data_IF_047757781649
#
_entry.id   IF_047757781649
#
_cell.length_a   1.000
_cell.length_b   1.000
_cell.length_c   1.000
_cell.angle_alpha   90.00
_cell.angle_beta   90.00
_cell.angle_gamma   90.00
#
_symmetry.space_group_name_H-M   'P 1'
#
loop_
_entity.id
_entity.type
_entity.pdbx_description
1 polymer ?
#
# COMPACT_ATOMS: atom_id res chain seq x y z
N UNK A 1 73.56 -23.91 36.08
CA UNK A 1 74.90 -23.68 35.83
C UNK A 1 75.42 -23.28 37.32
N UNK A 2 74.48 -23.93 37.68
CA UNK A 2 74.24 -23.53 39.41
C UNK A 2 74.87 -24.85 40.90
N UNK A 3 75.72 -25.34 40.37
CA UNK A 3 76.36 -26.47 41.54
C UNK A 3 77.73 -26.34 41.36
N UNK A 4 78.13 -24.89 41.63
CA UNK A 4 80.01 -24.33 41.58
C UNK A 4 79.82 -23.77 43.15
N UNK A 5 78.64 -23.65 43.36
CA UNK A 5 78.61 -22.78 45.04
C UNK A 5 78.98 -23.35 46.31
N UNK A 6 77.99 -24.33 46.31
CA UNK A 6 78.25 -25.05 47.29
C UNK A 6 79.13 -26.02 47.90
N UNK A 7 80.75 -26.05 46.99
CA UNK A 7 81.42 -27.52 47.44
C UNK A 7 82.88 -26.29 47.81
N UNK A 8 82.81 -24.85 48.24
CA UNK A 8 83.86 -24.21 48.70
C UNK A 8 83.67 -24.02 50.79
N UNK A 9 82.68 -24.44 50.17
CA UNK A 9 82.47 -24.10 51.99
C UNK A 9 82.73 -25.46 52.71
N UNK A 10 82.56 -26.26 52.07
CA UNK A 10 82.98 -27.79 53.16
C UNK A 10 84.32 -28.39 52.96
N UNK A 11 85.23 -27.75 52.91
CA UNK A 11 86.79 -27.95 52.76
C UNK A 11 87.72 -27.73 53.81
N UNK A 12 86.96 -26.58 54.64
CA UNK A 12 87.86 -26.42 55.75
C UNK A 12 87.57 -26.64 57.18
N UNK A 13 86.95 -27.52 57.89
CA UNK A 13 86.59 -28.51 58.77
C UNK A 13 87.60 -29.31 59.52
N UNK A 14 88.21 -29.68 58.46
CA UNK A 14 89.22 -30.97 58.81
C UNK A 14 91.11 -30.59 58.55
N UNK A 15 91.54 -30.05 59.26
CA UNK A 15 93.05 -30.60 59.58
C UNK A 15 93.38 -29.52 60.75
N UNK A 16 93.73 -29.51 61.82
CA UNK A 16 94.27 -29.00 63.17
C UNK A 16 95.52 -28.89 63.14
N UNK A 17 96.22 -27.97 62.96
CA UNK A 17 97.53 -27.39 63.24
C UNK A 17 98.34 -26.24 62.35
N UNK A 18 98.36 -25.15 62.61
CA UNK A 18 99.19 -24.08 62.25
C UNK A 18 98.83 -23.11 61.12
N UNK A 19 97.83 -21.77 61.70
CA UNK A 19 98.16 -20.77 60.75
C UNK A 19 97.65 -19.68 62.40
N UNK A 20 98.99 -18.91 62.05
CA UNK A 20 99.13 -17.87 63.07
C UNK A 20 97.84 -16.71 63.23
N UNK A 21 97.87 -15.62 63.62
CA UNK A 21 96.91 -15.21 64.05
C UNK A 21 96.56 -13.99 63.07
N UNK A 22 97.28 -13.85 62.02
CA UNK A 22 96.99 -12.85 60.74
C UNK A 22 96.16 -13.42 59.58
N UNK A 23 95.16 -14.30 59.87
CA UNK A 23 94.30 -14.65 58.95
C UNK A 23 92.71 -14.32 59.37
N UNK A 24 92.73 -13.88 60.64
CA UNK A 24 91.40 -13.53 61.32
C UNK A 24 91.27 -12.07 60.48
N UNK A 25 91.74 -11.01 59.91
CA UNK A 25 91.24 -10.04 59.15
C UNK A 25 91.21 -10.09 57.87
N UNK A 26 91.20 -11.00 57.24
CA UNK A 26 90.57 -11.17 55.81
C UNK A 26 89.01 -11.61 56.16
N UNK A 27 88.45 -12.00 56.91
CA UNK A 27 87.28 -12.13 57.38
C UNK A 27 86.35 -10.68 58.22
N UNK A 28 87.09 -10.08 58.47
CA UNK A 28 86.74 -8.53 59.08
C UNK A 28 87.05 -7.67 58.23
N UNK A 29 87.40 -7.64 56.46
CA UNK A 29 87.74 -6.32 55.64
C UNK A 29 86.81 -7.22 54.96
N UNK A 30 85.83 -7.69 54.99
CA UNK A 30 84.38 -8.26 54.07
C UNK A 30 83.48 -7.69 54.94
N UNK A 31 83.16 -6.27 55.13
CA UNK A 31 81.83 -5.55 55.81
C UNK A 31 80.98 -6.49 55.81
N UNK A 32 80.19 -6.56 56.54
CA UNK A 32 78.79 -7.16 56.84
C UNK A 32 78.27 -7.75 55.36
N UNK A 33 77.80 -9.18 55.44
CA UNK A 33 77.35 -9.77 53.88
C UNK A 33 76.17 -8.76 53.33
N UNK A 34 75.75 -7.97 52.53
CA UNK A 34 74.70 -7.25 52.32
C UNK A 34 73.36 -7.71 52.87
N UNK A 35 72.54 -7.37 53.59
CA UNK A 35 71.26 -7.89 54.05
C UNK A 35 70.80 -7.58 52.42
N UNK A 36 70.47 -8.76 51.75
CA UNK A 36 69.94 -8.62 50.27
C UNK A 36 68.19 -8.90 50.42
N UNK A 37 67.35 -8.30 49.99
CA UNK A 37 66.32 -8.37 49.90
C UNK A 37 65.98 -8.62 48.32
N UNK A 38 64.20 -9.01 48.37
CA UNK A 38 63.53 -9.45 47.09
C UNK A 38 62.17 -8.62 47.05
N UNK A 39 62.04 -8.60 45.80
CA UNK A 39 60.44 -7.45 45.20
C UNK A 39 59.92 -8.59 44.49
N UNK A 40 58.64 -8.86 45.18
CA UNK A 40 57.71 -10.07 44.12
C UNK A 40 56.54 -8.73 43.16
N UNK A 41 56.78 -8.97 42.67
CA UNK A 41 55.81 -7.88 40.80
C UNK A 41 54.97 -8.62 40.44
N UNK A 42 53.80 -8.64 41.22
CA UNK A 42 52.47 -9.29 39.91
C UNK A 42 51.66 -7.60 39.30
N UNK A 43 51.25 -8.51 37.92
CA UNK A 43 50.60 -7.52 36.89
C UNK A 43 49.15 -8.04 36.59
N UNK A 44 48.19 -7.64 37.44
CA UNK A 44 46.29 -7.99 36.92
C UNK A 44 46.35 -7.87 35.52
N UNK A 45 45.82 -8.80 35.15
CA UNK A 45 45.00 -7.93 33.79
C UNK A 45 45.24 -8.51 32.61
N UNK A 46 46.39 -8.18 31.50
CA UNK A 46 47.41 -8.66 30.58
C UNK A 46 47.55 -10.13 30.95
N UNK A 47 47.41 -10.80 29.84
CA UNK A 47 47.45 -12.49 29.67
C UNK A 47 49.01 -12.87 29.19
N UNK A 48 49.23 -11.76 27.97
CA UNK A 48 50.39 -11.71 27.62
C UNK A 48 52.06 -10.79 28.54
N UNK A 49 51.03 -10.35 29.83
CA UNK A 49 51.51 -9.59 30.86
C UNK A 49 52.22 -8.33 30.43
N UNK A 50 52.92 -7.53 30.84
CA UNK A 50 53.41 -6.29 31.18
C UNK A 50 54.68 -6.10 31.60
N UNK A 51 55.57 -4.93 30.52
CA UNK A 51 57.06 -4.46 30.58
C UNK A 51 57.43 -3.92 31.55
N UNK A 52 57.96 -3.97 32.82
CA UNK A 52 58.32 -3.30 33.78
C UNK A 52 59.55 -3.70 34.04
N UNK A 53 60.04 -1.78 34.44
CA UNK A 53 61.03 -1.69 34.97
C UNK A 53 60.90 -1.01 36.26
N UNK A 54 62.27 -1.94 36.76
CA UNK A 54 62.41 -2.06 38.52
C UNK A 54 63.63 -1.09 38.26
N UNK A 55 63.91 0.06 39.10
CA UNK A 55 65.10 0.75 39.10
C UNK A 55 65.64 0.53 40.82
N UNK A 56 66.65 1.04 40.94
CA UNK A 56 67.09 1.29 42.66
C UNK A 56 68.49 1.77 42.92
N UNK A 57 69.26 1.39 43.76
CA UNK A 57 70.58 1.72 43.95
C UNK A 57 71.17 0.81 43.55
N UNK A 58 72.15 1.27 42.72
CA UNK A 58 72.73 -0.04 41.80
C UNK A 58 71.90 -0.59 41.14
N UNK A 59 70.99 -1.08 41.04
CA UNK A 59 70.22 -1.59 40.31
C UNK A 59 69.26 -1.23 39.14
N UNK A 60 69.02 -1.99 38.43
CA UNK A 60 67.81 -1.56 37.16
C UNK A 60 67.75 -2.79 35.95
N UNK A 61 66.58 -3.30 35.77
CA UNK A 61 66.51 -4.53 35.00
C UNK A 61 64.51 -4.11 34.48
N UNK A 62 64.46 -4.69 33.42
CA UNK A 62 63.42 -4.87 33.11
C UNK A 62 62.71 -6.39 32.47
N UNK A 63 61.69 -6.75 32.53
CA UNK A 63 60.99 -7.92 32.23
C UNK A 63 59.68 -7.72 32.24
N UNK A 64 59.33 -8.65 31.07
CA UNK A 64 57.88 -8.84 30.68
C UNK A 64 57.47 -10.04 31.88
N UNK A 65 56.41 -9.46 32.98
CA UNK A 65 55.65 -9.79 33.64
C UNK A 65 54.28 -10.12 33.75
N UNK A 66 54.07 -11.61 33.59
CA UNK A 66 52.70 -12.36 33.22
C UNK A 66 51.53 -11.86 34.33
N UNK A 67 50.45 -13.05 34.91
CA UNK A 67 50.05 -13.01 35.96
C UNK A 67 50.38 -13.65 37.00
N UNK A 68 51.24 -14.85 37.04
CA UNK A 68 51.91 -15.70 37.61
C UNK A 68 53.13 -14.48 38.35
N UNK A 69 53.24 -13.43 37.95
CA UNK A 69 54.56 -12.69 38.73
C UNK A 69 55.45 -12.62 38.50
N UNK A 70 56.06 -12.00 39.32
CA UNK A 70 58.05 -12.29 38.83
C UNK A 70 58.66 -12.10 40.40
N UNK A 71 59.69 -12.46 40.82
CA UNK A 71 60.60 -11.95 41.90
C UNK A 71 62.16 -11.61 41.62
N UNK A 72 61.94 -10.06 41.87
CA UNK A 72 63.43 -9.55 41.62
C UNK A 72 64.25 -9.81 42.82
N UNK A 73 65.55 -10.41 42.94
CA UNK A 73 66.15 -11.10 43.79
C UNK A 73 67.58 -10.15 44.18
N UNK A 74 68.35 -10.59 45.12
CA UNK A 74 69.22 -9.68 45.64
C UNK A 74 69.25 -8.40 45.46
N UNK A 75 68.60 -7.79 45.88
CA UNK A 75 68.35 -6.08 45.85
C UNK A 75 69.28 -5.72 47.30
N UNK A 76 69.97 -4.85 46.88
CA UNK A 76 70.37 -4.38 48.23
C UNK A 76 69.59 -3.41 49.15
N UNK A 77 69.78 -2.88 50.05
CA UNK A 77 68.59 -1.74 51.00
C UNK A 77 68.31 -0.58 50.50
N UNK A 78 67.38 -0.48 50.45
CA UNK A 78 67.18 0.86 50.03
C UNK A 78 65.64 1.36 48.98
N UNK A 79 65.53 2.19 48.08
CA UNK A 79 63.74 2.24 47.81
C UNK A 79 64.43 2.11 46.15
N UNK A 80 63.04 1.34 45.66
CA UNK A 80 63.10 1.15 44.51
C UNK A 80 61.76 1.59 44.14
N UNK A 81 61.97 2.11 42.53
CA UNK A 81 60.51 2.36 41.70
C UNK A 81 60.59 1.40 40.53
N UNK A 82 59.10 0.68 40.89
CA UNK A 82 58.83 -0.23 39.68
C UNK A 82 57.84 1.01 38.93
N UNK A 83 58.48 0.62 37.17
CA UNK A 83 57.38 1.56 36.59
C UNK A 83 56.66 0.42 35.39
N UNK A 84 55.52 0.32 34.78
CA UNK A 84 55.21 -0.18 34.07
C UNK A 84 54.70 0.26 32.76
N UNK A 85 54.87 0.00 31.37
CA UNK A 85 54.50 0.44 30.24
C UNK A 85 53.08 0.10 29.89
N UNK A 86 52.01 1.04 29.95
CA UNK A 86 50.99 0.51 29.30
C UNK A 86 51.21 -0.73 28.45
N UNK A 87 50.05 -1.61 28.62
CA UNK A 87 49.80 -2.57 27.33
C UNK A 87 48.87 -2.23 26.28
N UNK A 88 49.23 -2.68 24.79
CA UNK A 88 48.09 -1.46 24.62
C UNK A 88 46.36 -2.86 24.72
N UNK A 89 45.70 -2.01 24.71
CA UNK A 89 44.26 -2.32 25.43
C UNK A 89 43.86 -2.71 26.69
N UNK A 90 44.70 -2.38 27.82
CA UNK A 90 44.82 -2.67 28.92
C UNK A 90 45.01 -1.06 29.56
N UNK A 91 44.20 -0.20 30.67
CA UNK A 91 44.33 0.76 31.30
C UNK A 91 44.79 0.45 32.83
N UNK A 92 46.42 0.85 32.43
CA UNK A 92 46.66 0.64 34.23
C UNK A 92 46.25 1.20 34.78
N UNK A 93 45.78 1.25 36.59
CA UNK A 93 45.25 2.28 37.29
C UNK A 93 46.52 3.05 38.11
N UNK A 94 47.79 2.49 37.68
CA UNK A 94 48.83 3.32 38.35
C UNK A 94 50.23 2.75 37.44
N UNK A 95 50.72 3.52 36.98
CA UNK A 95 51.67 3.15 36.22
C UNK A 95 53.21 3.30 37.26
N UNK A 96 53.10 3.80 38.02
CA UNK A 96 54.37 3.81 38.89
C UNK A 96 54.01 3.26 40.60
N UNK A 97 55.31 2.84 41.00
CA UNK A 97 55.09 2.07 42.25
C UNK A 97 56.42 2.08 42.94
N UNK A 98 56.44 2.83 44.23
CA UNK A 98 58.18 2.33 45.37
C UNK A 98 57.68 1.98 46.15
N UNK A 99 58.86 1.10 46.16
CA UNK A 99 59.33 0.11 47.87
C UNK A 99 60.14 0.56 48.41
N UNK A 100 60.40 0.66 49.51
CA UNK A 100 61.82 0.64 50.50
C UNK A 100 61.76 -0.57 51.31
N UNK A 101 63.28 -0.93 50.63
CA UNK A 101 63.97 -2.51 51.83
C UNK A 101 64.93 -1.50 52.65
N UNK A 102 64.06 -2.19 54.05
CA UNK A 102 64.63 -2.10 55.48
C UNK A 102 65.43 -2.95 55.82
N UNK A 103 64.99 -4.18 56.33
CA UNK A 103 65.63 -5.34 56.44
C UNK A 103 65.51 -6.80 55.80
N UNK A 104 66.46 -7.58 55.69
CA UNK A 104 66.36 -9.12 54.90
C UNK A 104 65.13 -10.42 55.44
N UNK A 105 63.59 -9.96 55.71
CA UNK A 105 62.49 -10.41 55.49
C UNK A 105 61.58 -10.07 55.18
N UNK A 106 60.45 -10.74 54.96
CA UNK A 106 60.22 -11.49 53.28
C UNK A 106 59.92 -10.60 52.25
N UNK A 107 60.15 -10.82 51.16
CA UNK A 107 59.76 -10.34 49.93
C UNK A 107 58.80 -9.28 50.14
N UNK A 108 59.12 -7.95 49.87
CA UNK A 108 58.33 -6.43 49.53
C UNK A 108 57.42 -6.64 48.28
N UNK A 109 56.16 -7.02 48.25
CA UNK A 109 55.58 -6.98 46.87
C UNK A 109 55.02 -5.45 46.43
N UNK A 110 54.89 -5.69 45.01
CA UNK A 110 54.43 -4.35 44.17
C UNK A 110 53.29 -5.19 43.38
N UNK A 111 51.58 -4.44 43.80
CA UNK A 111 50.95 -5.27 41.95
C UNK A 111 50.53 -4.38 41.57
N UNK A 112 50.36 -4.28 40.03
CA UNK A 112 49.68 -3.29 39.38
C UNK A 112 48.39 -4.12 38.63
N UNK A 113 47.26 -3.25 38.88
CA UNK A 113 46.28 -3.31 38.36
C UNK A 113 46.06 -2.65 36.66
N UNK A 114 45.52 -3.70 35.50
CA UNK A 114 45.67 -3.31 33.90
C UNK A 114 44.44 -3.86 33.89
N UNK A 115 43.47 -3.17 34.26
CA UNK A 115 41.99 -3.97 33.37
C UNK A 115 42.50 -3.92 32.36
N UNK A 116 41.39 -4.42 31.32
CA UNK A 116 41.07 -4.28 29.71
C UNK A 116 40.15 -3.30 29.74
N UNK A 117 40.36 -2.10 28.68
CA UNK A 117 39.79 -1.21 28.25
C UNK A 117 38.59 -1.81 27.32
N UNK A 118 37.17 -1.40 28.31
CA UNK A 118 35.87 -1.75 27.78
C UNK A 118 36.23 -1.04 26.20
N UNK A 119 35.59 -1.55 25.11
CA UNK A 119 34.90 -0.89 23.77
C UNK A 119 34.10 0.01 24.62
N UNK A 120 34.54 1.19 24.67
CA UNK A 120 33.41 2.73 25.07
C UNK A 120 31.95 2.37 23.63
N UNK A 121 31.28 1.81 24.29
CA UNK A 121 30.06 1.03 23.33
C UNK A 121 29.34 2.65 22.07
N UNK A 122 29.24 2.24 21.09
CA UNK A 122 29.02 3.55 20.02
C UNK A 122 27.45 2.91 20.01
N UNK A 123 26.95 3.99 19.44
CA UNK A 123 25.28 4.10 19.51
C UNK A 123 25.01 4.50 17.73
N UNK A 124 23.86 3.78 16.95
CA UNK A 124 24.07 4.35 15.86
C UNK A 124 22.68 4.25 15.93
N UNK A 125 21.66 5.13 14.70
CA UNK A 125 20.83 5.88 15.22
C UNK A 125 20.21 6.01 14.18
N UNK A 126 19.16 5.90 13.47
CA UNK A 126 18.19 6.01 12.60
C UNK A 126 17.11 7.02 12.47
N UNK A 127 16.97 7.89 11.76
CA UNK A 127 15.95 9.25 11.75
C UNK A 127 15.20 8.72 10.43
N UNK A 128 13.69 9.31 10.56
CA UNK A 128 13.11 8.94 9.41
C UNK A 128 12.36 10.62 9.06
N UNK A 129 11.99 10.79 8.34
CA UNK A 129 11.50 11.92 7.55
C UNK A 129 10.14 11.85 6.46
N UNK A 130 9.00 12.18 6.38
CA UNK A 130 8.10 11.62 5.46
C UNK A 130 6.96 10.44 5.71
N UNK A 131 7.54 9.47 6.56
CA UNK A 131 6.28 8.97 7.39
C UNK A 131 5.40 9.09 8.29
N UNK A 132 3.88 8.94 7.71
CA UNK A 132 3.26 8.79 8.48
C UNK A 132 2.16 7.72 9.53
N UNK A 133 1.36 8.41 10.27
CA UNK A 133 0.83 7.30 11.01
C UNK A 133 1.62 6.26 11.62
N UNK A 134 1.40 4.19 11.66
CA UNK A 134 1.78 3.84 12.41
C UNK A 134 2.83 2.97 11.36
N UNK A 135 3.38 3.40 10.39
CA UNK A 135 4.03 2.54 9.57
C UNK A 135 5.45 2.42 10.11
N UNK A 136 5.79 1.15 10.08
CA UNK A 136 7.37 0.67 10.07
C UNK A 136 7.98 -0.08 9.21
N UNK A 137 8.76 -0.19 9.05
CA UNK A 137 9.58 -1.03 8.27
C UNK A 137 10.47 -1.99 9.08
N UNK A 138 10.71 -2.88 8.63
CA UNK A 138 12.07 -3.95 9.18
C UNK A 138 13.16 -3.16 8.52
N UNK A 139 14.46 -3.47 9.80
CA UNK A 139 15.55 -2.66 9.56
C UNK A 139 16.58 -3.33 10.07
N UNK A 140 17.90 -4.02 9.21
CA UNK A 140 18.38 -4.99 10.09
C UNK A 140 20.21 -4.44 9.59
N UNK A 141 20.59 -4.64 10.58
CA UNK A 141 22.19 -3.94 10.32
C UNK A 141 23.25 -5.38 10.72
N UNK A 142 24.16 -5.14 10.08
CA UNK A 142 24.99 -6.71 9.75
C UNK A 142 26.72 -6.04 9.89
N UNK A 143 27.46 -6.49 10.57
CA UNK A 143 28.71 -6.17 10.97
C UNK A 143 29.41 -7.04 12.36
N UNK A 144 29.86 -6.44 13.17
CA UNK A 144 30.50 -7.47 14.13
C UNK A 144 29.36 -7.80 15.02
N UNK A 145 28.11 -7.33 15.12
CA UNK A 145 26.71 -7.67 15.47
C UNK A 145 26.12 -7.96 14.85
N UNK A 146 24.54 -8.65 14.66
CA UNK A 146 23.86 -8.64 13.78
C UNK A 146 22.30 -8.17 14.48
N UNK A 147 21.66 -7.19 14.62
CA UNK A 147 20.68 -6.67 14.89
C UNK A 147 19.60 -6.46 14.11
N UNK A 148 18.33 -6.31 14.51
CA UNK A 148 17.22 -6.04 13.80
C UNK A 148 15.93 -4.96 14.45
N UNK A 149 15.50 -4.21 14.19
CA UNK A 149 14.31 -3.59 14.51
C UNK A 149 13.49 -3.03 13.57
N UNK A 150 12.13 -2.42 13.99
CA UNK A 150 11.44 -1.56 13.32
C UNK A 150 11.55 -0.15 13.10
N UNK A 151 11.68 0.51 11.89
CA UNK A 151 12.00 1.65 12.00
C UNK A 151 10.76 2.56 11.91
N UNK A 152 10.30 3.58 12.55
CA UNK A 152 9.08 4.07 12.45
C UNK A 152 9.26 5.23 12.18
N UNK A 153 8.44 6.29 12.19
CA UNK A 153 8.12 7.97 12.52
C UNK A 153 9.29 8.45 13.54
N UNK A 154 9.49 7.66 14.77
CA UNK A 154 10.30 8.14 15.92
C UNK A 154 11.61 8.13 16.04
N UNK A 155 12.20 6.98 14.36
CA UNK A 155 12.83 6.49 14.27
C UNK A 155 13.45 5.02 14.96
N UNK A 156 14.50 4.76 14.68
CA UNK A 156 14.99 3.35 15.61
C UNK A 156 16.61 3.30 15.92
N UNK A 157 17.06 3.18 17.10
CA UNK A 157 18.68 3.10 17.73
C UNK A 157 18.71 1.98 18.13
N UNK A 158 20.05 1.63 18.00
CA UNK A 158 20.86 0.32 18.04
C UNK A 158 22.12 1.31 19.06
N UNK A 159 21.96 0.31 20.50
CA UNK A 159 23.40 0.77 21.45
C UNK A 159 24.41 -0.45 21.83
N UNK A 160 25.73 -0.04 22.41
CA UNK A 160 26.27 -1.37 22.80
C UNK A 160 27.38 -1.48 21.71
N UNK A 161 27.05 -0.76 20.67
CA UNK A 161 27.71 -1.08 18.89
C UNK A 161 29.37 -1.55 19.53
N UNK A 162 30.17 -2.40 19.06
CA UNK A 162 31.80 -2.30 19.05
C UNK A 162 31.94 -1.65 17.76
N UNK A 163 33.24 -0.85 18.18
CA UNK A 163 33.91 -0.24 16.69
C UNK A 163 33.95 -1.18 15.69
N UNK A 164 33.51 -0.58 14.47
CA UNK A 164 33.99 -1.25 13.36
C UNK A 164 33.24 -0.47 12.29
N UNK A 165 32.91 -2.05 11.28
CA UNK A 165 31.89 -1.57 9.71
C UNK A 165 30.76 -2.02 10.28
N UNK A 166 29.93 -1.30 9.75
CA UNK A 166 28.13 -2.14 9.66
C UNK A 166 27.57 -1.47 8.33
N UNK A 167 27.07 -3.03 7.77
CA UNK A 167 25.83 -2.42 6.58
C UNK A 167 24.33 -2.21 7.25
N UNK A 168 23.75 -1.52 6.37
CA UNK A 168 22.45 -1.91 7.08
C UNK A 168 21.26 -1.65 5.98
N UNK A 169 20.13 -2.50 6.54
CA UNK A 169 19.04 -2.56 5.02
C UNK A 169 17.86 -2.28 5.60
N UNK A 170 16.83 -1.66 5.03
CA UNK A 170 15.57 -1.69 4.84
C UNK A 170 14.58 -2.25 4.15
N UNK A 171 13.47 -3.38 4.38
CA UNK A 171 12.81 -4.12 4.13
C UNK A 171 11.78 -3.79 3.87
N UNK A 172 11.38 -2.84 2.46
CA UNK A 172 10.04 -1.95 1.91
C UNK A 172 9.33 -2.54 1.56
N UNK A 173 9.48 -4.13 1.34
CA UNK A 173 8.63 -5.30 0.83
C UNK A 173 8.60 -5.02 -0.77
N UNK A 174 7.74 -5.66 -1.34
CA UNK A 174 7.54 -6.32 -2.97
C UNK A 174 6.27 -4.93 -3.49
N UNK A 175 5.77 -4.46 -2.78
CA UNK A 175 5.08 -3.31 -3.55
C UNK A 175 4.85 -2.44 -2.15
N UNK A 176 5.70 -1.40 -2.11
CA UNK A 176 6.08 -0.55 -0.76
C UNK A 176 5.50 0.69 -0.79
N UNK A 177 4.47 1.47 -0.17
CA UNK A 177 3.78 2.21 -0.26
C UNK A 177 4.61 3.84 -0.12
N UNK A 178 5.73 3.39 0.52
CA UNK A 178 6.82 4.82 0.26
C UNK A 178 7.85 4.63 -0.08
N UNK A 179 8.39 5.30 -0.82
CA UNK A 179 9.96 5.47 -1.71
C UNK A 179 10.97 5.56 -0.30
N UNK A 180 11.77 5.26 0.28
CA UNK A 180 12.97 5.36 1.01
C UNK A 180 14.15 5.04 0.66
N UNK A 181 14.95 6.48 1.09
CA UNK A 181 16.40 6.40 0.58
C UNK A 181 17.00 7.21 1.80
N UNK A 182 18.18 6.84 2.06
CA UNK A 182 18.87 5.39 1.34
C UNK A 182 18.38 4.11 2.29
N UNK A 183 17.47 3.04 1.35
CA UNK A 183 16.85 2.09 1.81
C UNK A 183 18.33 1.01 2.29
N UNK A 184 19.16 0.66 1.61
CA UNK A 184 20.79 0.65 2.08
C UNK A 184 21.89 1.21 2.58
N UNK A 185 22.39 0.93 3.10
CA UNK A 185 23.97 1.45 3.21
C UNK A 185 25.37 1.00 4.42
N UNK A 186 26.26 1.80 4.57
CA UNK A 186 27.52 1.11 5.13
C UNK A 186 27.93 2.08 6.12
N UNK A 187 28.41 1.92 7.17
CA UNK A 187 28.76 2.90 8.09
C UNK A 187 30.16 2.74 9.07
N UNK A 188 30.79 3.28 9.49
CA UNK A 188 32.24 2.79 10.26
C UNK A 188 31.95 3.73 11.36
N UNK A 189 31.91 3.00 12.56
CA UNK A 189 31.68 3.21 14.01
C UNK A 189 33.27 3.06 14.77
N UNK A 190 33.35 3.94 15.27
CA UNK A 190 34.68 4.74 16.56
C UNK A 190 33.88 4.33 17.58
N UNK A 191 35.20 3.65 18.66
CA UNK A 191 34.71 3.48 20.24
C UNK A 191 33.97 4.66 20.51
N UNK A 192 33.07 4.55 20.98
CA UNK A 192 32.27 5.91 22.13
C UNK A 192 31.56 6.84 20.87
N UNK A 193 31.08 6.66 19.25
CA UNK A 193 30.51 7.73 18.61
C UNK A 193 29.35 7.46 18.86
N UNK A 194 28.28 8.50 18.64
CA UNK A 194 26.81 8.83 18.29
C UNK A 194 26.86 8.85 16.97
N UNK A 195 26.53 7.90 15.97
CA UNK A 195 26.49 8.11 14.41
C UNK A 195 24.52 8.10 14.27
N UNK A 196 23.89 9.39 13.11
CA UNK A 196 22.77 9.47 13.22
C UNK A 196 23.19 8.94 11.88
N UNK A 197 21.90 8.36 11.06
CA UNK A 197 21.68 8.02 9.60
C UNK A 197 20.30 8.82 9.45
N UNK A 198 20.08 9.47 8.56
CA UNK A 198 19.14 9.94 8.49
C UNK A 198 18.18 9.10 6.95
N UNK A 199 17.18 8.79 6.85
CA UNK A 199 16.15 8.00 5.86
C UNK A 199 15.24 9.35 5.61
N UNK A 200 15.13 9.49 4.48
CA UNK A 200 13.73 10.06 3.80
C UNK A 200 12.71 9.19 3.41
N UNK A 201 11.25 9.09 3.39
CA UNK A 201 10.47 8.18 2.80
C UNK A 201 9.59 9.22 2.35
N UNK A 202 9.14 9.03 1.16
CA UNK A 202 8.03 9.84 0.08
C UNK A 202 6.88 9.01 0.23
N UNK A 203 5.87 9.28 0.13
CA UNK A 203 4.77 8.45 0.09
C UNK A 203 4.36 8.55 -1.59
N UNK A 204 3.96 7.24 -1.91
CA UNK A 204 3.46 6.70 -3.12
C UNK A 204 2.11 6.47 -3.79
N UNK A 205 1.17 7.65 -3.90
CA UNK A 205 -0.16 7.55 -4.08
C UNK A 205 -0.04 6.72 -4.87
N UNK A 206 -1.75 5.97 -5.29
CA UNK A 206 -2.03 5.71 -6.65
C UNK A 206 -2.61 6.21 -7.29
N UNK A 207 -2.94 6.10 -8.62
CA UNK A 207 -3.44 7.01 -9.37
C UNK A 207 -4.76 5.84 -10.38
N UNK A 208 -5.54 6.84 -10.68
CA UNK A 208 -6.50 6.14 -12.17
C UNK A 208 -7.11 7.09 -12.84
N UNK A 209 -6.78 6.99 -14.33
CA UNK A 209 -7.02 7.58 -15.61
C UNK A 209 -8.30 7.13 -16.28
N UNK A 210 -9.58 7.52 -15.87
CA UNK A 210 -10.52 7.60 -16.88
C UNK A 210 -11.07 8.17 -17.90
N UNK A 211 -11.51 7.37 -18.85
CA UNK A 211 -12.06 8.08 -19.59
C UNK A 211 -13.22 7.05 -20.58
N UNK A 212 -14.59 8.15 -20.99
CA UNK A 212 -15.31 7.29 -21.41
C UNK A 212 -15.51 7.36 -22.91
N UNK A 213 -15.61 6.65 -23.95
CA UNK A 213 -15.95 6.65 -25.06
C UNK A 213 -16.68 6.77 -25.97
N UNK A 214 -16.83 6.94 -27.27
CA UNK A 214 -18.23 6.83 -28.26
C UNK A 214 -19.60 7.41 -27.76
N UNK A 215 -19.68 8.30 -26.82
CA UNK A 215 -20.59 9.19 -26.53
C UNK A 215 -20.57 10.45 -27.71
N UNK A 216 -20.08 10.45 -28.54
CA UNK A 216 -20.19 11.66 -29.44
C UNK A 216 -19.54 12.93 -29.35
N UNK A 217 -18.59 12.92 -27.93
CA UNK A 217 -18.38 14.10 -27.71
C UNK A 217 -19.17 14.69 -25.57
N UNK A 218 -20.23 14.32 -25.85
CA UNK A 218 -21.04 13.76 -24.68
C UNK A 218 -19.83 13.70 -23.16
N UNK A 219 -20.35 13.61 -22.24
CA UNK A 219 -19.84 12.97 -20.64
C UNK A 219 -20.98 11.88 -20.21
N UNK A 220 -20.25 11.31 -19.54
CA UNK A 220 -21.02 10.67 -18.65
C UNK A 220 -20.60 10.06 -16.68
N UNK A 221 -21.32 10.13 -15.95
CA UNK A 221 -21.30 10.15 -14.46
C UNK A 221 -20.94 8.81 -14.02
N UNK A 222 -19.18 8.40 -13.43
CA UNK A 222 -18.79 7.60 -13.10
C UNK A 222 -18.35 7.17 -11.69
N UNK A 223 -19.49 6.90 -10.91
CA UNK A 223 -19.24 6.29 -9.76
C UNK A 223 -18.03 5.39 -9.14
N UNK A 224 -16.85 5.70 -8.00
CA UNK A 224 -16.22 4.47 -7.51
C UNK A 224 -16.22 4.06 -6.26
N UNK A 225 -15.86 2.66 -5.64
CA UNK A 225 -16.15 2.44 -4.37
C UNK A 225 -14.77 1.63 -4.02
N UNK A 226 -14.32 1.81 -3.09
CA UNK A 226 -13.10 0.92 -2.36
C UNK A 226 -12.59 2.09 -1.30
N UNK A 227 -11.00 1.74 -0.93
CA UNK A 227 -10.04 2.55 0.15
C UNK A 227 -10.77 4.13 0.16
N UNK A 228 -11.17 4.67 -1.01
CA UNK A 228 -10.94 6.05 -1.25
C UNK A 228 -12.50 6.44 -2.30
N UNK A 229 -13.75 6.40 -1.56
CA UNK A 229 -14.77 6.11 -2.40
C UNK A 229 -14.84 7.49 -3.11
N UNK A 230 -15.67 7.67 -4.43
CA UNK A 230 -15.83 9.01 -5.04
C UNK A 230 -17.02 8.90 -6.31
N UNK A 231 -16.86 9.93 -6.84
CA UNK A 231 -17.49 9.98 -8.12
C UNK A 231 -17.49 11.67 -8.97
N UNK A 232 -17.50 10.87 -10.13
CA UNK A 232 -17.04 12.60 -11.20
C UNK A 232 -17.33 12.58 -12.75
N UNK A 233 -17.58 13.42 -13.30
CA UNK A 233 -17.98 13.25 -15.16
C UNK A 233 -16.66 13.39 -15.67
N UNK A 234 -17.15 12.33 -16.57
CA UNK A 234 -15.60 11.63 -17.57
C UNK A 234 -16.46 12.11 -19.16
N UNK A 235 -15.66 11.92 -20.03
CA UNK A 235 -15.98 12.32 -21.26
C UNK A 235 -14.70 11.62 -21.67
N UNK A 236 -14.48 11.68 -23.27
CA UNK A 236 -13.64 10.92 -24.23
C UNK A 236 -12.47 11.32 -23.92
N UNK A 237 -11.81 11.96 -23.48
CA UNK A 237 -10.03 12.49 -22.65
C UNK A 237 -10.57 11.80 -21.37
N UNK A 238 -9.03 10.99 -21.00
CA UNK A 238 -8.56 10.95 -20.08
C UNK A 238 -8.66 11.45 -19.24
N UNK A 239 -9.02 11.49 -18.17
CA UNK A 239 -8.83 12.48 -16.63
C UNK A 239 -8.33 11.57 -15.33
N UNK A 240 -7.27 12.00 -15.28
CA UNK A 240 -6.62 11.35 -13.93
C UNK A 240 -7.14 11.85 -12.51
N UNK A 241 -7.92 10.66 -11.72
CA UNK A 241 -7.84 11.03 -10.13
C UNK A 241 -6.75 10.62 -9.65
N UNK A 242 -5.88 11.59 -8.92
CA UNK A 242 -4.91 11.45 -8.40
C UNK A 242 -5.19 11.16 -6.54
N UNK A 243 -4.37 10.91 -6.11
CA UNK A 243 -3.75 10.44 -4.82
C UNK A 243 -5.19 9.54 -4.34
N UNK A 244 -5.40 7.86 -4.73
CA UNK A 244 -5.74 7.06 -4.28
C UNK A 244 -5.39 6.33 -3.69
N UNK A 245 -5.78 5.54 -2.79
CA UNK A 245 -5.02 4.64 -1.53
C UNK A 245 -5.02 3.81 -2.29
N UNK A 246 -3.87 2.85 -1.98
CA UNK A 246 -3.68 1.64 -2.48
C UNK A 246 -5.02 0.32 -2.17
N UNK A 247 -5.47 -0.46 -3.05
CA UNK A 247 -6.40 -1.26 -2.71
C UNK A 247 -7.06 -1.92 -3.74
N UNK A 248 -8.43 -2.53 -3.89
CA UNK A 248 -9.24 -2.69 -5.04
C UNK A 248 -10.30 -1.62 -5.48
N UNK A 249 -10.69 -1.31 -6.23
CA UNK A 249 -11.18 -0.71 -6.39
C UNK A 249 -12.50 -1.13 -7.67
N UNK A 250 -13.90 -0.87 -7.63
CA UNK A 250 -14.69 -0.83 -8.57
C UNK A 250 -15.55 0.14 -9.19
N UNK A 251 -15.18 0.45 -10.36
CA UNK A 251 -16.18 1.99 -11.04
C UNK A 251 -17.24 1.21 -11.66
N UNK A 252 -18.43 2.30 -11.14
CA UNK A 252 -19.76 2.17 -11.78
C UNK A 252 -19.66 3.03 -12.80
N UNK A 253 -20.39 2.65 -14.16
CA UNK A 253 -21.03 3.82 -14.33
C UNK A 253 -22.45 3.84 -14.88
N UNK A 254 -23.09 5.02 -15.10
CA UNK A 254 -24.45 4.63 -14.93
C UNK A 254 -24.53 5.14 -16.79
N UNK A 255 -25.41 4.10 -17.95
CA UNK A 255 -25.70 4.74 -18.70
C UNK A 255 -26.44 5.84 -19.08
N UNK A 256 -25.88 6.64 -19.89
CA UNK A 256 -26.81 7.70 -20.44
C UNK A 256 -27.72 7.46 -21.58
N UNK A 257 -28.59 8.13 -21.24
CA UNK A 257 -30.04 7.94 -21.91
C UNK A 257 -29.69 7.86 -23.52
N UNK A 258 -29.54 6.32 -24.27
CA UNK A 258 -29.50 6.36 -25.32
C UNK A 258 -28.42 5.41 -26.25
N UNK A 259 -27.09 5.32 -24.87
CA UNK A 259 -26.08 4.75 -24.81
C UNK A 259 -25.87 3.20 -24.16
N UNK A 260 -25.22 2.07 -24.29
CA UNK A 260 -25.17 1.50 -23.65
C UNK A 260 -23.22 0.70 -23.42
N UNK A 261 -22.85 1.78 -22.07
CA UNK A 261 -21.20 1.41 -21.77
C UNK A 261 -20.60 0.39 -21.88
N UNK A 262 -21.88 -1.02 -21.81
CA UNK A 262 -21.23 -2.28 -21.77
C UNK A 262 -20.76 -2.85 -20.38
N UNK A 263 -19.73 -3.02 -20.33
CA UNK A 263 -18.82 -3.54 -19.04
C UNK A 263 -18.79 -2.43 -18.21
N UNK A 264 -19.89 -2.91 -17.01
CA UNK A 264 -19.94 -2.43 -15.64
C UNK A 264 -20.94 -3.04 -14.94
N UNK A 265 -19.74 -3.08 -13.25
CA UNK A 265 -19.06 -2.62 -13.19
C UNK A 265 -17.70 -3.19 -13.23
N UNK A 266 -16.52 -2.55 -13.52
CA UNK A 266 -15.40 -2.90 -13.60
C UNK A 266 -14.14 -2.53 -12.30
N UNK A 267 -13.72 -4.01 -12.12
CA UNK A 267 -12.81 -3.97 -11.04
C UNK A 267 -11.42 -3.79 -11.03
N UNK A 268 -10.65 -2.70 -10.61
CA UNK A 268 -9.15 -2.93 -11.08
C UNK A 268 -8.68 -2.62 -9.33
N UNK A 269 -7.57 -2.89 -9.22
CA UNK A 269 -6.50 -2.75 -8.09
C UNK A 269 -5.53 -1.57 -8.68
N UNK A 270 -5.72 -0.80 -7.80
CA UNK A 270 -4.73 0.49 -7.77
C UNK A 270 -3.35 0.48 -6.69
N UNK A 271 -2.02 0.25 -7.16
CA UNK A 271 -1.20 0.25 -6.98
C UNK A 271 -0.27 1.31 -6.78
N UNK A 272 0.89 1.44 -5.78
CA UNK A 272 1.56 2.21 -5.11
C UNK A 272 2.51 2.81 -6.54
N UNK A 273 2.20 4.45 -6.56
CA UNK A 273 3.27 5.15 -7.59
C UNK A 273 3.05 4.68 -9.12
N UNK A 274 1.66 3.90 -9.36
CA UNK A 274 1.01 3.52 -10.72
C UNK A 274 -0.05 4.07 -11.23
N UNK A 275 -0.27 4.53 -12.33
CA UNK A 275 -1.61 4.85 -12.72
C UNK A 275 -2.33 4.03 -13.98
N UNK A 276 -3.33 3.45 -12.85
CA UNK A 276 -4.18 2.26 -13.39
C UNK A 276 -5.52 2.84 -14.52
N UNK A 277 -5.30 2.30 -15.56
CA UNK A 277 -6.45 2.60 -16.60
C UNK A 277 -7.98 2.41 -16.35
N UNK A 278 -9.01 2.88 -16.37
CA UNK A 278 -10.31 2.78 -16.92
C UNK A 278 -11.08 3.02 -17.75
N UNK A 279 -11.27 2.30 -18.59
CA UNK A 279 -12.57 3.19 -19.83
C UNK A 279 -13.34 1.95 -20.12
N UNK A 280 -14.62 3.13 -20.17
CA UNK A 280 -16.29 2.47 -20.41
C UNK A 280 -15.93 2.67 -22.05
N UNK A 281 -16.35 2.24 -22.75
CA UNK A 281 -16.83 2.20 -24.20
C UNK A 281 -18.06 1.85 -24.48
N UNK A 282 -19.22 3.36 -24.39
CA UNK A 282 -20.18 3.69 -24.82
C UNK A 282 -20.63 3.81 -26.50
N UNK A 283 -21.33 3.05 -26.95
CA UNK A 283 -22.11 2.72 -28.37
C UNK A 283 -23.31 3.38 -28.33
N UNK A 284 -24.14 3.77 -29.43
CA UNK A 284 -25.34 4.43 -29.49
C UNK A 284 -26.19 3.14 -29.56
N UNK A 285 -27.00 3.15 -28.62
CA UNK A 285 -28.02 1.94 -28.91
C UNK A 285 -28.67 2.01 -30.39
N UNK A 286 -28.33 1.58 -30.95
CA UNK A 286 -29.08 1.69 -32.36
C UNK A 286 -30.67 1.56 -31.81
N UNK A 287 -31.41 2.96 -32.79
CA UNK A 287 -33.07 2.72 -32.68
C UNK A 287 -33.43 2.22 -34.07
N UNK A 288 -33.89 0.61 -33.77
CA UNK A 288 -34.33 -0.08 -34.94
C UNK A 288 -35.97 0.31 -34.95
N UNK A 289 -36.28 0.77 -36.37
CA UNK A 289 -37.55 1.09 -36.62
C UNK A 289 -38.42 -0.44 -36.71
N UNK A 290 -38.30 -1.19 -35.90
CA UNK A 290 -39.48 -2.05 -35.87
C UNK A 290 -40.75 -1.77 -36.59
N UNK A 291 -41.11 -2.59 -37.83
CA UNK A 291 -42.53 -2.05 -38.38
C UNK A 291 -43.80 -3.03 -37.29
N UNK A 292 -43.94 -2.85 -36.14
CA UNK A 292 -44.89 -3.61 -35.74
C UNK A 292 -45.93 -3.31 -36.05
N UNK A 293 -47.17 -4.71 -36.63
CA UNK A 293 -48.13 -4.55 -36.94
C UNK A 293 -48.91 -4.98 -35.08
N UNK A 294 -50.10 -4.66 -35.19
CA UNK A 294 -50.98 -4.77 -34.33
C UNK A 294 -51.86 -5.60 -34.41
N UNK A 295 -51.70 -6.94 -33.98
CA UNK A 295 -52.18 -8.50 -33.96
C UNK A 295 -53.53 -8.11 -33.10
N UNK A 296 -54.93 -7.86 -33.22
CA UNK A 296 -56.30 -7.96 -33.22
C UNK A 296 -56.93 -9.35 -32.60
N UNK A 297 -56.68 -10.50 -32.76
CA UNK A 297 -57.17 -11.73 -32.94
C UNK A 297 -57.48 -11.84 -31.78
N UNK A 298 -58.98 -12.42 -32.11
CA UNK A 298 -59.75 -12.69 -31.26
C UNK A 298 -60.84 -11.72 -29.84
N UNK A 299 -61.33 -10.76 -30.92
CA UNK A 299 -62.37 -9.34 -31.14
C UNK A 299 -62.78 -9.48 -32.12
N UNK A 300 -63.75 -10.25 -32.72
CA UNK A 300 -64.10 -9.91 -34.20
C UNK A 300 -65.43 -9.94 -33.55
N UNK A 301 -66.40 -8.93 -34.34
CA UNK A 301 -67.60 -8.54 -33.84
C UNK A 301 -68.20 -7.65 -35.16
N UNK A 302 -69.79 -7.52 -35.23
CA UNK A 302 -70.30 -6.67 -35.71
C UNK A 302 -70.22 -5.20 -35.21
N UNK A 303 -70.29 -4.25 -36.52
CA UNK A 303 -70.43 -2.48 -35.90
C UNK A 303 -71.17 -2.41 -34.89
N UNK A 304 -70.46 -2.08 -33.81
CA UNK A 304 -70.98 -1.42 -32.71
C UNK A 304 -70.58 -2.17 -30.97
N UNK A 305 -70.05 -3.38 -31.16
CA UNK A 305 -70.31 -4.94 -30.47
C UNK A 305 -68.61 -5.11 -29.75
N UNK A 306 -67.87 -3.96 -29.30
CA UNK A 306 -66.94 -3.88 -28.65
C UNK A 306 -66.93 -3.68 -27.42
N UNK A 307 -67.07 -4.70 -26.30
CA UNK A 307 -67.35 -4.05 -24.89
C UNK A 307 -66.20 -2.90 -24.66
N UNK A 308 -66.83 -2.10 -23.43
CA UNK A 308 -65.52 -1.34 -22.90
C UNK A 308 -64.87 -2.48 -21.39
N UNK A 309 -63.62 -2.40 -22.40
CA UNK A 309 -62.80 -3.30 -21.76
C UNK A 309 -61.36 -3.15 -22.18
N UNK A 310 -60.51 -3.77 -21.57
CA UNK A 310 -58.54 -3.84 -21.85
C UNK A 310 -58.42 -5.20 -22.71
N UNK A 311 -58.02 -5.25 -23.76
CA UNK A 311 -57.66 -6.13 -24.78
C UNK A 311 -55.72 -6.36 -24.89
N UNK A 312 -55.44 -7.85 -24.50
CA UNK A 312 -54.00 -7.94 -24.61
C UNK A 312 -53.78 -8.11 -26.42
N UNK A 313 -53.11 -7.08 -27.07
CA UNK A 313 -52.94 -7.35 -28.64
C UNK A 313 -51.43 -7.77 -28.67
N UNK A 314 -50.94 -8.56 -29.63
CA UNK A 314 -49.66 -9.40 -29.86
C UNK A 314 -48.76 -7.85 -30.63
N UNK A 315 -47.79 -8.14 -30.74
CA UNK A 315 -46.90 -6.96 -31.21
C UNK A 315 -46.54 -7.75 -32.30
N UNK A 316 -46.26 -7.81 -34.05
CA UNK A 316 -45.79 -8.79 -34.89
C UNK A 316 -44.59 -8.02 -35.74
N UNK A 317 -43.88 -8.32 -35.63
CA UNK A 317 -42.38 -8.18 -36.74
C UNK A 317 -42.16 -9.32 -37.71
N UNK A 318 -42.91 -9.02 -39.42
CA UNK A 318 -43.30 -9.62 -40.45
C UNK A 318 -43.95 -10.75 -40.43
N UNK A 319 -45.05 -10.52 -39.29
CA UNK A 319 -46.00 -11.49 -39.12
C UNK A 319 -45.82 -12.77 -38.10
N UNK A 320 -44.46 -12.29 -37.24
CA UNK A 320 -44.27 -13.03 -36.04
C UNK A 320 -44.26 -12.39 -34.69
N UNK A 321 -44.96 -12.65 -33.28
CA UNK A 321 -45.04 -12.26 -32.41
C UNK A 321 -43.89 -11.95 -31.41
N UNK A 322 -43.99 -10.63 -31.25
CA UNK A 322 -42.27 -10.54 -30.93
C UNK A 322 -42.75 -10.04 -29.43
N UNK A 323 -43.67 -9.23 -28.84
CA UNK A 323 -44.26 -8.70 -27.74
C UNK A 323 -45.81 -8.35 -27.74
N UNK A 324 -46.47 -8.23 -26.64
CA UNK A 324 -47.61 -7.69 -26.56
C UNK A 324 -47.76 -6.50 -25.74
N UNK A 325 -49.17 -5.78 -26.07
CA UNK A 325 -49.13 -4.86 -25.43
C UNK A 325 -50.82 -4.43 -25.07
N UNK A 326 -51.11 -3.84 -24.35
CA UNK A 326 -52.81 -3.66 -24.21
C UNK A 326 -53.82 -2.65 -24.76
N UNK A 327 -54.97 -2.80 -25.56
CA UNK A 327 -55.26 -1.31 -25.63
C UNK A 327 -57.10 -1.94 -25.36
N UNK A 328 -57.24 -0.20 -24.72
CA UNK A 328 -58.57 -0.10 -24.13
C UNK A 328 -59.37 0.55 -24.94
N UNK A 329 -60.60 -0.46 -24.68
CA UNK A 329 -62.28 0.45 -25.37
C UNK A 329 -62.78 1.39 -24.71
N UNK A 330 -63.05 2.65 -24.82
CA UNK A 330 -63.20 3.74 -23.80
C UNK A 330 -64.81 4.04 -23.56
N UNK A 331 -65.60 3.74 -25.24
CA UNK A 331 -66.34 4.63 -25.34
C UNK A 331 -67.11 4.40 -26.52
N UNK A 332 -68.19 4.44 -26.67
CA UNK A 332 -69.18 4.44 -28.20
C UNK A 332 -69.07 3.19 -28.85
N UNK A 333 -69.49 3.25 -29.93
CA UNK A 333 -69.47 1.76 -31.63
C UNK A 333 -68.35 1.85 -31.80
N UNK A 334 -67.08 0.99 -31.29
CA UNK A 334 -65.86 0.71 -31.56
C UNK A 334 -65.89 -0.51 -31.62
N UNK A 335 -65.24 -1.04 -33.58
CA UNK A 335 -65.03 -2.37 -33.75
C UNK A 335 -63.89 -3.11 -34.19
N UNK A 336 -63.77 -3.86 -34.51
CA UNK A 336 -62.73 -4.41 -35.14
C UNK A 336 -62.19 -4.37 -36.49
N UNK A 337 -62.27 -4.04 -37.51
CA UNK A 337 -62.33 -4.53 -38.77
C UNK A 337 -61.66 -5.71 -39.68
N UNK A 338 -62.22 -6.11 -40.27
CA UNK A 338 -62.44 -7.73 -41.11
C UNK A 338 -60.66 -8.33 -41.42
N UNK A 339 -59.56 -6.84 -41.00
CA UNK A 339 -58.22 -7.53 -40.85
C UNK A 339 -57.71 -7.25 -39.30
N UNK A 340 -56.36 -7.97 -39.71
CA UNK A 340 -56.30 -8.30 -38.05
C UNK A 340 -55.91 -6.81 -37.68
N UNK A 341 -55.33 -5.98 -38.11
CA UNK A 341 -54.71 -4.99 -37.62
C UNK A 341 -55.74 -3.25 -37.74
N UNK A 342 -56.92 -3.68 -37.59
CA UNK A 342 -57.60 -2.74 -37.73
C UNK A 342 -58.40 -2.25 -36.81
N UNK A 343 -58.70 -1.01 -36.50
CA UNK A 343 -59.69 -0.67 -35.20
C UNK A 343 -60.73 0.59 -35.76
N UNK A 344 -61.93 0.16 -35.61
CA UNK A 344 -63.19 0.91 -36.46
C UNK A 344 -63.22 1.65 -35.17
N UNK A 345 -63.22 3.26 -35.00
CA UNK A 345 -64.07 4.42 -34.28
C UNK A 345 -65.62 4.55 -34.70
N UNK A 346 -66.67 4.30 -34.18
CA UNK A 346 -67.93 4.50 -34.23
C UNK A 346 -67.72 6.25 -33.98
N UNK A 347 -69.49 6.64 -34.28
CA UNK A 347 -69.49 7.97 -33.92
C UNK A 347 -69.15 8.54 -32.54
N UNK A 348 -68.45 8.92 -31.91
CA UNK A 348 -67.55 9.44 -30.37
C UNK A 348 -67.20 7.99 -30.03
N UNK A 349 -66.42 7.21 -30.87
CA UNK A 349 -65.91 5.89 -30.43
C UNK A 349 -64.15 6.55 -29.86
N UNK A 350 -63.83 5.75 -29.13
CA UNK A 350 -62.48 5.79 -28.32
C UNK A 350 -61.73 4.66 -28.11
N UNK A 351 -60.23 5.03 -28.38
CA UNK A 351 -58.80 3.83 -28.15
C UNK A 351 -57.86 3.98 -27.36
N UNK A 352 -57.75 3.49 -26.08
CA UNK A 352 -56.24 3.56 -25.26
C UNK A 352 -55.36 2.78 -25.98
N UNK A 353 -54.15 2.82 -26.19
CA UNK A 353 -52.87 2.10 -26.50
C UNK A 353 -51.85 2.54 -25.24
N UNK A 354 -51.99 1.29 -24.64
CA UNK A 354 -50.41 1.42 -24.07
C UNK A 354 -48.95 1.80 -24.30
N UNK A 355 -48.60 2.41 -24.50
CA UNK A 355 -47.22 2.62 -25.24
C UNK A 355 -46.01 1.82 -24.45
N UNK A 356 -46.15 1.59 -23.15
CA UNK A 356 -45.51 0.41 -22.18
C UNK A 356 -45.47 -0.46 -22.70
N UNK A 357 -44.53 -0.72 -23.99
CA UNK A 357 -44.52 -2.42 -24.41
C UNK A 357 -43.50 -3.18 -23.89
N UNK A 358 -43.83 -4.64 -24.14
CA UNK A 358 -42.87 -5.40 -23.80
C UNK A 358 -42.38 -6.16 -25.08
N UNK A 359 -41.03 -6.42 -25.77
CA UNK A 359 -41.02 -6.97 -26.53
C UNK A 359 -39.72 -7.81 -25.86
N UNK A 360 -39.83 -9.23 -26.49
CA UNK A 360 -38.93 -10.84 -25.73
C UNK A 360 -38.90 -10.21 -24.19
N UNK A 361 -40.01 -9.82 -23.58
CA UNK A 361 -40.02 -9.84 -21.87
C UNK A 361 -38.73 -8.57 -21.23
N UNK A 362 -38.45 -7.74 -22.39
CA UNK A 362 -38.03 -6.56 -21.72
C UNK A 362 -38.80 -5.39 -21.98
N UNK A 363 -38.66 -4.30 -21.13
CA UNK A 363 -39.51 -3.18 -21.88
C UNK A 363 -38.92 -2.20 -22.58
N UNK A 364 -39.64 -1.74 -23.50
CA UNK A 364 -39.52 -0.41 -24.74
C UNK A 364 -40.24 0.55 -24.34
N UNK A 365 -39.79 1.69 -24.46
CA UNK A 365 -40.44 3.08 -24.76
C UNK A 365 -40.73 2.79 -26.31
N UNK A 366 -41.97 3.35 -26.94
CA UNK A 366 -42.38 3.60 -28.00
C UNK A 366 -41.84 5.49 -28.29
N UNK A 367 -41.31 5.99 -29.53
CA UNK A 367 -41.00 7.32 -29.79
C UNK A 367 -41.70 7.53 -30.77
N UNK A 368 -42.43 6.82 -31.79
CA UNK A 368 -43.23 7.05 -32.49
C UNK A 368 -43.74 6.06 -33.61
N UNK A 369 -44.83 6.15 -34.17
CA UNK A 369 -45.96 5.34 -34.59
C UNK A 369 -46.76 5.75 -36.02
N UNK A 370 -47.01 5.04 -36.97
CA UNK A 370 -47.94 5.81 -37.81
C UNK A 370 -49.19 5.44 -37.54
N UNK A 371 -50.58 6.30 -38.09
CA UNK A 371 -51.45 6.02 -37.84
C UNK A 371 -51.98 6.32 -39.02
N UNK A 372 -52.81 5.07 -39.84
CA UNK A 372 -52.83 4.73 -41.34
C UNK A 372 -54.85 5.11 -41.28
N UNK A 373 -55.26 5.94 -41.76
CA UNK A 373 -57.05 6.38 -41.92
C UNK A 373 -57.44 5.28 -43.08
N UNK A 374 -58.33 4.48 -42.98
CA UNK A 374 -58.63 3.47 -43.71
C UNK A 374 -60.41 3.70 -44.31
N UNK A 375 -60.46 4.23 -44.91
CA UNK A 375 -62.38 4.45 -45.87
C UNK A 375 -62.67 5.45 -44.92
N UNK A 376 -62.35 6.68 -44.05
CA UNK A 376 -62.64 7.41 -43.58
C UNK A 376 -62.13 8.73 -44.11
N UNK A 377 -63.63 9.96 -43.91
CA UNK A 377 -62.92 11.03 -44.60
C UNK A 377 -62.84 11.86 -43.07
N UNK A 378 -61.23 12.00 -43.15
CA UNK A 378 -60.44 13.04 -41.86
C UNK A 378 -60.74 14.35 -42.78
N UNK A 379 -60.85 15.51 -42.12
CA UNK A 379 -61.19 17.05 -42.40
C UNK A 379 -60.69 18.09 -40.86
N UNK A 380 -60.12 19.23 -41.32
CA UNK A 380 -60.44 20.31 -40.29
C UNK A 380 -62.21 20.10 -39.49
N UNK A 381 -63.02 19.80 -40.15
CA UNK A 381 -64.06 20.12 -39.33
C UNK A 381 -64.45 18.72 -38.66
N UNK A 382 -63.94 17.24 -38.91
CA UNK A 382 -63.80 15.86 -38.70
C UNK A 382 -62.64 15.10 -38.29
N UNK A 383 -61.31 16.02 -37.78
CA UNK A 383 -60.06 15.37 -37.24
C UNK A 383 -59.84 14.20 -36.74
N UNK A 384 -59.10 13.07 -36.75
CA UNK A 384 -58.74 11.81 -35.64
C UNK A 384 -57.48 12.43 -34.98
N UNK A 385 -58.35 12.37 -33.33
CA UNK A 385 -57.17 13.18 -32.50
C UNK A 385 -56.38 11.74 -31.81
N UNK A 386 -55.38 12.46 -31.72
CA UNK A 386 -54.15 11.65 -30.88
C UNK A 386 -53.88 12.17 -29.61
N UNK A 387 -54.31 12.05 -28.59
CA UNK A 387 -53.82 12.49 -27.29
C UNK A 387 -52.83 11.78 -26.63
N UNK A 388 -51.92 12.40 -26.41
CA UNK A 388 -50.49 11.49 -25.38
C UNK A 388 -50.83 11.89 -24.20
N UNK A 389 -50.82 10.75 -23.63
CA UNK A 389 -50.82 11.06 -21.82
C UNK A 389 -49.97 10.12 -20.77
N UNK A 390 -49.17 10.88 -19.76
CA UNK A 390 -48.32 10.38 -18.66
C UNK A 390 -48.98 9.10 -18.21
N UNK A 391 -48.54 8.49 -16.93
CA UNK A 391 -49.25 7.27 -16.48
C UNK A 391 -49.88 7.96 -15.51
N UNK A 392 -50.05 9.06 -15.16
CA UNK A 392 -50.98 10.01 -13.88
C UNK A 392 -51.88 10.53 -14.80
N UNK A 393 -52.39 10.02 -16.17
CA UNK A 393 -53.49 10.79 -16.90
C UNK A 393 -53.13 11.95 -17.28
N UNK A 394 -52.37 12.63 -17.48
CA UNK A 394 -51.96 14.26 -17.97
C UNK A 394 -51.16 14.25 -19.02
N UNK A 395 -52.04 15.29 -19.96
CA UNK A 395 -51.82 14.99 -21.28
C UNK A 395 -50.50 16.37 -21.46
N UNK A 396 -49.66 15.42 -22.37
CA UNK A 396 -48.23 15.23 -23.14
C UNK A 396 -47.92 16.25 -23.95
N UNK A 397 -49.17 16.06 -25.27
CA UNK A 397 -49.05 16.42 -26.20
C UNK A 397 -50.48 15.89 -26.97
N UNK A 398 -50.99 16.63 -27.93
CA UNK A 398 -51.88 16.37 -29.14
C UNK A 398 -51.71 16.60 -30.56
N UNK A 399 -51.96 15.94 -31.10
CA UNK A 399 -51.37 15.90 -32.93
C UNK A 399 -53.13 15.38 -33.46
N UNK A 400 -53.66 16.26 -34.62
CA UNK A 400 -54.70 16.28 -35.10
C UNK A 400 -54.36 15.82 -36.59
N UNK A 401 -55.14 14.76 -36.83
CA UNK A 401 -55.05 14.35 -38.53
C UNK A 401 -56.32 14.91 -39.10
N UNK A 402 -55.74 15.59 -40.33
CA UNK A 402 -56.90 16.62 -40.85
C UNK A 402 -56.93 16.56 -42.23
N UNK A 403 -55.46 15.95 -42.77
CA UNK A 403 -55.97 15.58 -44.28
C UNK A 403 -55.46 14.12 -44.28
N UNK A 404 -56.03 13.95 -45.57
CA UNK A 404 -55.87 11.90 -46.41
C UNK A 404 -54.77 12.74 -47.37
N UNK A 405 -53.76 12.29 -47.02
CA UNK A 405 -53.38 10.85 -47.42
C UNK A 405 -52.50 9.79 -47.29
N UNK A 406 -52.91 8.41 -47.02
CA UNK A 406 -51.65 7.28 -46.76
C UNK A 406 -50.73 7.84 -45.15
N UNK A 407 -51.27 7.64 -44.35
CA UNK A 407 -50.64 7.32 -42.79
C UNK A 407 -49.73 8.45 -42.53
N UNK A 408 -50.77 9.50 -41.01
CA UNK A 408 -49.82 10.32 -40.62
C UNK A 408 -48.67 9.64 -39.59
N UNK A 409 -47.40 10.14 -39.93
CA UNK A 409 -46.15 9.88 -38.80
C UNK A 409 -46.46 10.57 -37.15
N UNK A 410 -46.63 9.56 -36.25
CA UNK A 410 -46.80 10.52 -35.01
C UNK A 410 -45.66 10.84 -34.41
N UNK A 411 -45.20 11.82 -33.56
CA UNK A 411 -44.29 11.61 -32.27
C UNK A 411 -44.52 11.75 -31.19
N UNK A 412 -43.82 10.61 -30.31
CA UNK A 412 -44.60 10.44 -29.03
C UNK A 412 -43.54 11.63 -28.30
N UNK A 413 -44.26 12.52 -27.27
CA UNK A 413 -43.60 12.98 -26.46
C UNK A 413 -42.89 12.30 -25.47
N UNK A 414 -41.75 12.90 -24.72
CA UNK A 414 -40.81 12.13 -23.57
C UNK A 414 -42.16 12.40 -22.09
N UNK A 415 -41.93 11.18 -21.99
CA UNK A 415 -42.88 10.96 -20.49
C UNK A 415 -44.06 10.28 -20.60
N UNK A 416 -44.63 9.97 -21.69
CA UNK A 416 -45.49 9.31 -22.50
C UNK A 416 -46.08 7.72 -21.86
N UNK A 417 -47.33 7.61 -21.60
CA UNK A 417 -47.29 6.26 -21.17
C UNK A 417 -48.57 5.74 -22.60
N UNK A 418 -49.54 6.87 -22.91
CA UNK A 418 -50.88 6.21 -23.12
C UNK A 418 -51.09 7.52 -24.32
N UNK A 419 -50.87 6.54 -25.39
CA UNK A 419 -51.94 7.05 -26.84
C UNK A 419 -53.57 6.89 -27.06
N UNK A 420 -54.10 7.85 -26.54
CA UNK A 420 -55.89 8.16 -26.55
C UNK A 420 -56.14 8.61 -28.21
N UNK A 421 -56.94 7.90 -28.57
CA UNK A 421 -57.25 8.03 -30.07
C UNK A 421 -58.54 8.34 -30.02
N UNK A 422 -59.20 9.28 -30.32
CA UNK A 422 -60.44 9.83 -30.87
C UNK A 422 -60.87 10.37 -32.11
N UNK A 423 -61.66 9.88 -32.85
CA UNK A 423 -62.84 10.26 -33.92
C UNK A 423 -64.35 10.65 -33.90
N UNK A 424 -64.53 12.15 -34.41
CA UNK A 424 -65.89 12.79 -33.83
C UNK A 424 -66.92 11.64 -35.38
N UNK A 425 -66.61 11.45 -36.25
CA UNK A 425 -67.03 10.48 -36.91
C UNK A 425 -66.71 9.11 -37.20
N UNK A 426 -67.89 8.15 -37.76
CA UNK A 426 -67.03 6.44 -37.57
C UNK A 426 -66.19 6.42 -39.00
N UNK A 427 -65.22 6.09 -38.67
CA UNK A 427 -63.77 5.75 -39.65
C UNK A 427 -63.17 4.47 -39.61
N UNK A 428 -62.10 3.97 -39.98
CA UNK A 428 -61.02 2.89 -39.37
C UNK A 428 -59.60 3.59 -39.44
N UNK A 429 -58.90 2.78 -38.80
CA UNK A 429 -57.52 3.22 -38.31
C UNK A 429 -56.66 1.96 -38.17
N UNK A 430 -55.73 2.33 -38.87
CA UNK A 430 -54.40 0.54 -38.59
C UNK A 430 -53.26 1.33 -38.28
N UNK A 431 -52.88 0.79 -36.78
CA UNK A 431 -51.57 1.01 -35.97
C UNK A 431 -50.76 0.22 -36.73
N UNK A 432 -49.45 1.31 -37.50
CA UNK A 432 -48.10 0.42 -38.00
C UNK A 432 -46.91 1.53 -37.41
N UNK A 433 -45.57 0.61 -37.76
CA UNK A 433 -44.56 1.40 -38.15
C UNK A 433 -43.88 2.00 -36.57
N UNK A 434 -44.84 1.22 -35.66
CA UNK A 434 -44.25 1.91 -34.36
C UNK A 434 -42.65 1.61 -33.99
N UNK A 435 -41.76 2.83 -33.77
CA UNK A 435 -40.55 3.24 -33.18
C UNK A 435 -40.62 3.00 -31.87
N UNK A 436 -39.81 2.32 -31.23
CA UNK A 436 -38.95 2.29 -30.19
C UNK A 436 -38.03 2.21 -29.11
N UNK A 437 -37.65 2.31 -28.35
CA UNK A 437 -36.35 2.36 -27.64
C UNK A 437 -36.34 1.55 -26.40
N UNK A 438 -35.48 1.10 -26.12
CA UNK A 438 -34.69 0.45 -24.73
C UNK A 438 -34.29 1.62 -23.84
N UNK A 439 -34.85 0.94 -22.34
CA UNK A 439 -34.14 2.05 -21.42
C UNK A 439 -33.18 1.48 -20.67
#
# INVERSE_FOLDING_TARGET
ATTRVLATALACALVINGCTEKEADFFTALGALPTLGSIDVFVNGPPAGAVVQLTGPGFSDSRTIGQSGFTFQSLALGSYTATVTEPAGYACTQLTQTRTLTDAAPNASLTFDCPVIAPDPATLRFTTTGLTGSTTFPLTITGQASLSGNLGSAGLTFTGLGAGSYTYGLDLGTTPMYDCSPATGSVTLTAGQDLTVPITCAFLPGAATVSVTGLGGGTAAVAWTGPSPGSNVFGASPTTIPDLTMGSYTFTITDPTGFDCGVSPQAVTITPGATTAVTFDCTPIATQPLTVGVQLSGIQGSPGAVPIGSYPVNLLDGGSPVGTTTIQALGGNTFIGFTPDRLGLGNGGAYRFDLGVNVGGQPFNVTGFAICTVNGAVSAGNPLVVTFLNQAEAVTGTENVTTVPTCAWMVVPANTRYAHVTWPNAGFVDFNGIQYWRP
#
